data_IF_955480749661
#
_entry.id   IF_955480749661
#
_cell.length_a   1.000
_cell.length_b   1.000
_cell.length_c   1.000
_cell.angle_alpha   90.00
_cell.angle_beta   90.00
_cell.angle_gamma   90.00
#
_symmetry.space_group_name_H-M   'P 1'
#
loop_
_entity.id
_entity.type
_entity.pdbx_description
1 polymer ?
#
# COMPACT_ATOMS: atom_id res chain seq x y z
N UNK A 1 -26.22 -19.81 -6.57
CA UNK A 1 -26.14 -19.41 -5.43
C UNK A 1 -25.60 -19.90 -4.24
N UNK A 2 -26.10 -21.00 -3.72
CA UNK A 2 -25.42 -21.39 -2.51
C UNK A 2 -24.24 -21.62 -2.39
N UNK A 3 -23.33 -22.18 -3.19
CA UNK A 3 -21.80 -21.80 -3.00
C UNK A 3 -21.30 -20.72 -2.73
N UNK A 4 -21.90 -19.30 -2.84
CA UNK A 4 -21.67 -18.08 -2.88
C UNK A 4 -21.27 -17.95 -1.66
N UNK A 5 -22.38 -18.09 -0.57
CA UNK A 5 -22.79 -18.20 0.62
C UNK A 5 -22.36 -18.69 1.41
N UNK A 6 -21.94 -20.13 1.77
CA UNK A 6 -20.42 -20.47 2.04
C UNK A 6 -19.56 -20.39 2.09
N UNK A 7 -18.53 -19.80 1.02
CA UNK A 7 -17.61 -18.97 0.49
C UNK A 7 -16.96 -18.10 1.41
N UNK A 8 -18.50 -16.91 1.60
CA UNK A 8 -18.34 -15.65 2.40
C UNK A 8 -18.23 -15.96 3.97
N UNK A 9 -19.45 -17.12 4.24
CA UNK A 9 -19.10 -17.93 5.61
C UNK A 9 -17.88 -18.23 5.89
N UNK A 10 -17.23 -19.23 5.39
CA UNK A 10 -15.89 -19.77 5.05
C UNK A 10 -14.98 -18.77 5.66
N UNK A 11 -14.70 -17.21 4.57
CA UNK A 11 -14.00 -16.27 4.70
C UNK A 11 -14.04 -15.57 6.20
N UNK A 12 -15.32 -15.41 6.30
CA UNK A 12 -15.56 -14.78 8.06
C UNK A 12 -15.35 -15.40 9.23
N UNK A 13 -15.26 -16.88 9.00
CA UNK A 13 -15.08 -17.84 9.99
C UNK A 13 -13.63 -17.93 10.35
N UNK A 14 -12.33 -17.73 9.07
CA UNK A 14 -11.31 -17.87 9.02
C UNK A 14 -10.38 -16.61 8.90
N UNK A 15 -11.64 -15.54 8.93
CA UNK A 15 -11.01 -14.39 9.13
C UNK A 15 -10.98 -14.03 10.66
N UNK A 16 -12.06 -14.43 11.60
CA UNK A 16 -12.53 -14.45 12.86
C UNK A 16 -11.47 -15.13 13.69
N UNK A 17 -11.17 -16.15 13.45
CA UNK A 17 -10.03 -17.30 13.86
C UNK A 17 -8.41 -16.56 14.00
N UNK A 18 -7.81 -16.23 12.89
CA UNK A 18 -7.04 -15.67 12.57
C UNK A 18 -6.83 -13.93 13.37
N UNK A 19 -7.64 -13.59 13.44
CA UNK A 19 -7.47 -12.03 14.38
C UNK A 19 -8.15 -12.31 15.77
N UNK A 20 -8.42 -13.40 16.56
CA UNK A 20 -8.40 -13.98 17.60
C UNK A 20 -6.46 -13.99 18.12
N UNK A 21 -6.16 -14.84 17.03
CA UNK A 21 -4.99 -15.27 17.42
C UNK A 21 -3.73 -13.76 17.00
N UNK A 22 -4.06 -12.99 15.98
CA UNK A 22 -3.57 -11.93 16.45
C UNK A 22 -3.99 -10.79 17.41
N UNK A 23 -4.78 -10.68 17.74
CA UNK A 23 -4.93 -10.23 19.16
C UNK A 23 -4.39 -10.67 20.50
N UNK A 24 -4.35 -12.14 20.25
CA UNK A 24 -3.63 -12.55 21.53
C UNK A 24 -2.06 -11.81 21.18
N UNK A 25 -1.45 -11.80 20.52
CA UNK A 25 -0.51 -11.47 19.92
C UNK A 25 -0.13 -10.16 20.60
N UNK A 26 -0.48 -9.43 19.90
CA UNK A 26 -0.58 -7.86 20.29
C UNK A 26 -0.83 -7.47 21.36
N UNK A 27 -1.77 -8.43 22.07
CA UNK A 27 -1.98 -7.79 23.55
C UNK A 27 -1.11 -8.58 24.50
N UNK A 28 -0.31 -9.18 23.91
CA UNK A 28 1.04 -10.41 24.71
C UNK A 28 0.48 -11.03 25.61
N UNK A 29 -1.02 -11.93 25.14
CA UNK A 29 -0.94 -13.10 26.15
C UNK A 29 -0.05 -14.29 25.73
N UNK A 30 -0.09 -13.97 24.16
CA UNK A 30 0.75 -14.77 23.43
C UNK A 30 2.62 -14.07 23.24
N UNK A 31 3.18 -14.29 23.31
CA UNK A 31 4.80 -13.16 23.09
C UNK A 31 5.36 -14.31 22.01
N UNK A 32 5.84 -13.61 20.58
CA UNK A 32 6.59 -13.90 20.24
C UNK A 32 8.06 -13.21 20.07
N UNK A 33 9.22 -14.60 19.73
CA UNK A 33 10.73 -13.98 19.82
C UNK A 33 10.81 -12.77 18.60
N UNK A 34 11.82 -11.77 18.85
CA UNK A 34 11.82 -11.07 18.43
C UNK A 34 12.31 -9.61 18.77
N UNK A 35 12.35 -8.60 18.03
CA UNK A 35 11.98 -6.83 18.72
C UNK A 35 10.19 -6.88 18.84
N UNK A 36 9.64 -6.17 20.05
CA UNK A 36 8.22 -5.48 20.56
C UNK A 36 8.05 -4.67 19.46
N UNK A 37 7.49 -4.82 18.77
CA UNK A 37 6.91 -4.42 17.79
C UNK A 37 5.67 -3.50 17.76
N UNK A 38 5.12 -3.78 19.26
CA UNK A 38 3.71 -3.14 19.94
C UNK A 38 4.66 -1.98 20.41
N UNK A 39 5.57 -1.74 20.87
CA UNK A 39 6.17 -0.39 21.21
C UNK A 39 5.93 0.33 20.12
N UNK A 40 6.27 1.02 19.44
CA UNK A 40 5.51 1.77 18.48
C UNK A 40 4.56 2.41 18.81
N UNK A 41 3.09 1.76 19.06
CA UNK A 41 2.04 2.05 19.49
C UNK A 41 2.10 2.55 21.02
N UNK A 42 2.77 1.72 21.83
CA UNK A 42 2.59 2.13 23.08
C UNK A 42 3.75 3.53 23.50
N UNK A 43 4.67 3.60 23.07
CA UNK A 43 6.00 4.59 22.91
C UNK A 43 5.88 5.54 22.28
N UNK A 44 5.90 5.44 20.93
CA UNK A 44 5.78 6.26 19.75
C UNK A 44 4.88 6.86 19.49
N UNK A 45 3.70 6.74 19.23
CA UNK A 45 2.42 6.79 18.92
C UNK A 45 1.96 7.75 20.36
N UNK A 46 1.67 6.72 21.32
CA UNK A 46 1.50 7.57 22.49
C UNK A 46 2.00 8.91 22.91
N UNK A 47 3.59 9.13 23.02
CA UNK A 47 4.10 10.16 22.99
C UNK A 47 3.83 11.05 22.10
N UNK A 48 3.29 10.58 20.77
CA UNK A 48 3.46 11.46 19.72
C UNK A 48 2.00 12.45 19.98
N UNK A 49 0.87 11.50 20.57
CA UNK A 49 -0.68 11.63 20.98
C UNK A 49 -0.62 13.04 22.05
N UNK A 50 0.33 12.53 23.04
CA UNK A 50 0.84 13.73 24.08
C UNK A 50 1.05 15.07 23.52
N UNK A 51 1.81 15.38 22.31
CA UNK A 51 2.04 16.55 22.06
C UNK A 51 1.08 16.54 20.82
N UNK A 52 0.67 16.29 20.77
CA UNK A 52 -0.97 16.66 19.32
C UNK A 52 -1.84 17.42 20.38
N UNK A 53 -1.93 16.79 21.48
CA UNK A 53 -3.27 17.68 22.93
C UNK A 53 -2.95 18.52 23.22
N UNK A 54 -1.08 19.16 23.09
CA UNK A 54 -0.74 20.04 23.37
C UNK A 54 -1.11 21.80 21.91
N UNK A 55 -1.81 20.94 21.32
CA UNK A 55 -2.11 22.04 19.73
C UNK A 55 -0.94 22.50 18.84
N UNK A 56 0.30 21.25 18.93
CA UNK A 56 1.04 21.59 17.63
C UNK A 56 1.48 20.30 17.16
N UNK A 57 1.89 19.74 16.38
CA UNK A 57 2.92 19.01 15.97
C UNK A 57 3.86 18.66 16.69
N UNK A 58 4.55 17.15 16.06
CA UNK A 58 5.92 16.84 16.91
C UNK A 58 7.09 17.47 15.73
N UNK A 59 7.22 19.20 15.41
CA UNK A 59 7.73 19.42 15.01
C UNK A 59 9.37 19.34 14.87
N UNK A 60 9.71 19.17 16.36
CA UNK A 60 10.88 18.77 16.99
C UNK A 60 11.40 17.55 16.41
N UNK A 61 10.49 15.83 16.40
CA UNK A 61 10.78 15.16 16.47
C UNK A 61 10.75 14.45 15.22
N UNK A 62 12.29 14.20 14.34
CA UNK A 62 12.55 13.78 13.14
C UNK A 62 12.12 12.46 12.70
N UNK A 63 11.17 11.98 13.75
CA UNK A 63 10.53 10.49 13.12
C UNK A 63 9.34 11.00 13.09
N UNK A 64 8.54 12.07 13.20
CA UNK A 64 7.55 12.46 12.94
C UNK A 64 7.24 12.55 11.33
N UNK A 65 7.38 11.40 10.65
CA UNK A 65 7.11 11.92 8.92
C UNK A 65 5.94 11.12 8.27
N UNK A 66 5.17 11.81 8.75
CA UNK A 66 3.41 11.93 8.52
C UNK A 66 2.77 13.10 7.57
N UNK A 67 2.25 13.40 7.10
CA UNK A 67 1.67 14.04 6.84
C UNK A 67 0.19 14.71 7.72
N UNK A 68 -0.56 15.52 7.85
CA UNK A 68 -1.14 15.97 9.08
C UNK A 68 -2.20 15.54 9.83
N UNK A 69 -3.03 14.86 8.58
CA UNK A 69 -4.04 14.34 9.06
C UNK A 69 -4.01 12.65 9.63
N UNK A 70 -2.03 12.30 9.83
CA UNK A 70 -1.86 10.79 10.31
C UNK A 70 -2.49 11.56 12.26
N UNK A 71 -2.68 13.09 12.34
CA UNK A 71 -2.55 12.71 13.94
C UNK A 71 -4.02 12.32 14.17
N UNK A 72 -4.92 12.21 13.16
CA UNK A 72 -6.44 11.77 14.03
C UNK A 72 -6.04 10.38 14.34
N UNK A 73 -5.32 9.81 13.36
CA UNK A 73 -5.34 8.54 13.28
C UNK A 73 -4.17 7.87 14.99
N UNK A 74 -3.54 8.83 15.53
CA UNK A 74 -2.79 9.11 16.66
C UNK A 74 -3.46 9.08 17.85
N UNK A 75 -4.51 10.02 17.49
CA UNK A 75 -5.49 10.64 18.79
C UNK A 75 -6.47 9.88 18.30
N UNK A 76 -6.97 9.02 17.30
CA UNK A 76 -8.00 7.82 17.62
C UNK A 76 -8.44 7.14 18.67
N UNK A 77 -7.31 6.59 19.50
CA UNK A 77 -7.47 6.00 20.84
C UNK A 77 -8.54 6.68 21.40
N UNK A 78 -8.05 8.35 21.82
CA UNK A 78 -8.99 8.67 22.80
C UNK A 78 -10.54 8.49 22.20
N UNK A 79 -10.98 7.97 21.53
CA UNK A 79 -12.39 7.60 21.22
C UNK A 79 -13.36 6.77 22.19
N UNK A 80 -11.94 5.88 22.78
CA UNK A 80 -12.35 5.13 23.81
C UNK A 80 -11.82 4.99 25.25
N UNK A 81 -11.74 6.05 26.01
CA UNK A 81 -11.42 6.64 27.26
C UNK A 81 -11.27 5.39 28.43
N UNK A 82 -12.28 4.40 28.08
CA UNK A 82 -12.09 3.63 29.19
C UNK A 82 -11.11 2.46 29.05
N UNK A 83 -10.22 2.22 27.86
CA UNK A 83 -8.88 1.33 27.32
C UNK A 83 -8.15 2.53 27.82
N UNK A 84 -6.57 1.56 28.21
CA UNK A 84 -5.21 2.55 27.43
C UNK A 84 -5.09 2.92 26.29
N UNK A 85 -4.05 3.10 25.60
CA UNK A 85 -3.74 3.80 24.82
C UNK A 85 -3.66 2.87 23.56
N UNK A 86 -2.31 1.71 24.02
CA UNK A 86 -2.55 0.65 23.31
C UNK A 86 -3.43 -0.45 23.27
N UNK A 87 -4.51 -0.79 23.91
CA UNK A 87 -5.46 -1.39 23.60
C UNK A 87 -6.64 -0.68 22.73
N UNK A 88 -6.76 0.65 23.33
CA UNK A 88 -7.70 1.21 22.31
C UNK A 88 -7.18 1.22 20.58
N UNK A 89 -6.10 1.29 20.70
CA UNK A 89 -5.92 1.32 19.14
C UNK A 89 -5.76 0.11 18.93
N UNK A 90 -5.53 -1.01 18.85
CA UNK A 90 -5.26 -2.18 18.99
C UNK A 90 -6.97 -2.74 18.36
N UNK A 91 -7.66 -2.34 19.26
CA UNK A 91 -8.87 -2.24 19.18
C UNK A 91 -9.75 -1.31 17.75
N UNK A 92 -9.38 -0.67 17.53
CA UNK A 92 -9.63 0.43 16.21
C UNK A 92 -8.70 -0.09 14.90
N UNK A 93 -7.73 -0.77 14.86
CA UNK A 93 -7.05 -1.39 14.14
C UNK A 93 -8.21 -2.23 13.51
N UNK A 94 -8.68 -3.58 14.31
CA UNK A 94 -9.29 -4.44 14.27
C UNK A 94 -10.77 -4.22 13.32
N UNK A 95 -11.31 -3.33 14.10
CA UNK A 95 -12.56 -2.55 13.59
C UNK A 95 -11.90 -2.12 12.00
N UNK A 96 -11.00 -1.62 11.82
CA UNK A 96 -10.66 -1.01 10.56
C UNK A 96 -10.34 -2.62 9.19
N UNK A 97 -9.92 -3.33 9.78
CA UNK A 97 -9.76 -4.47 9.38
C UNK A 97 -10.74 -5.03 9.42
N UNK A 98 -11.92 -5.49 10.16
CA UNK A 98 -13.69 -6.29 10.01
C UNK A 98 -13.73 -5.22 8.93
N UNK A 99 -14.21 -3.57 8.71
CA UNK A 99 -14.62 -2.95 7.46
C UNK A 99 -13.77 -3.32 6.37
N UNK A 100 -12.80 -3.31 6.29
CA UNK A 100 -12.14 -3.74 5.02
C UNK A 100 -12.65 -5.22 4.34
N UNK A 101 -12.91 -6.36 5.42
CA UNK A 101 -13.41 -7.64 4.91
C UNK A 101 -14.73 -7.23 4.75
N UNK A 102 -15.80 -6.79 5.66
CA UNK A 102 -16.82 -6.24 5.65
C UNK A 102 -17.24 -5.80 4.00
N UNK A 103 -16.74 -4.53 3.47
CA UNK A 103 -16.48 -4.00 2.19
C UNK A 103 -15.83 -4.93 1.10
N UNK A 104 -14.74 -5.76 1.01
CA UNK A 104 -14.68 -7.01 0.54
C UNK A 104 -15.87 -8.11 0.21
N UNK A 105 -16.32 -8.54 1.16
CA UNK A 105 -17.67 -9.37 1.23
C UNK A 105 -18.78 -8.72 0.36
N UNK A 106 -19.02 -7.42 0.60
CA UNK A 106 -19.79 -6.52 -0.22
C UNK A 106 -19.78 -6.29 -1.34
N UNK A 107 -18.65 -5.92 -2.08
CA UNK A 107 -18.51 -6.00 -3.36
C UNK A 107 -18.38 -7.01 -4.11
N UNK A 108 -17.74 -7.89 -3.33
CA UNK A 108 -18.00 -9.41 -4.12
C UNK A 108 -19.45 -10.08 -4.54
N UNK A 109 -20.22 -9.75 -3.87
CA UNK A 109 -22.11 -9.89 -4.56
C UNK A 109 -22.40 -9.69 -5.67
N UNK A 110 -21.71 -9.13 -6.41
CA UNK A 110 -22.00 -8.51 -8.11
C UNK A 110 -22.17 -9.41 -8.92
N UNK A 111 -22.57 -9.57 -10.33
CA UNK A 111 -22.27 -10.04 -11.46
C UNK A 111 -20.90 -9.98 -11.52
N UNK A 112 -19.81 -10.56 -12.40
CA UNK A 112 -18.41 -10.16 -12.86
C UNK A 112 -17.55 -10.11 -11.38
N UNK A 113 -18.04 -10.39 -9.95
CA UNK A 113 -17.18 -9.97 -8.78
C UNK A 113 -17.14 -11.30 -8.03
N UNK A 114 -16.06 -11.67 -7.69
CA UNK A 114 -15.45 -12.60 -6.78
C UNK A 114 -15.11 -12.61 -5.30
N UNK A 115 -15.54 -13.95 -4.69
CA UNK A 115 -14.63 -13.43 -3.11
C UNK A 115 -13.70 -14.02 -2.68
N UNK A 116 -12.56 -13.74 -3.98
CA UNK A 116 -11.06 -14.04 -4.09
C UNK A 116 -10.67 -12.83 -3.20
N UNK A 117 -10.63 -11.82 -3.26
CA UNK A 117 -10.20 -10.51 -3.14
C UNK A 117 -10.99 -10.50 -1.58
N UNK A 118 -11.73 -11.01 -1.28
CA UNK A 118 -11.76 -10.68 0.62
C UNK A 118 -10.79 -12.34 1.50
N UNK A 119 -10.86 -13.78 0.58
CA UNK A 119 -9.40 -14.44 0.99
C UNK A 119 -8.10 -13.95 0.83
N UNK A 120 -7.63 -12.94 -0.33
CA UNK A 120 -6.39 -12.19 0.00
C UNK A 120 -6.27 -11.44 1.09
N UNK A 121 -7.40 -10.66 1.66
CA UNK A 121 -6.98 -10.22 3.08
C UNK A 121 -7.22 -10.71 4.13
N UNK A 122 -8.23 -12.04 4.45
CA UNK A 122 -8.06 -12.93 5.01
C UNK A 122 -6.98 -13.52 5.48
N UNK A 123 -5.72 -14.13 4.01
CA UNK A 123 -4.91 -14.76 4.45
C UNK A 123 -3.33 -13.48 4.63
N UNK A 124 -3.27 -12.74 3.81
CA UNK A 124 -2.15 -11.47 4.20
C UNK A 124 -1.95 -10.73 5.49
N UNK A 125 -3.29 -10.22 5.47
CA UNK A 125 -2.94 -9.79 7.33
C UNK A 125 -2.42 -10.73 8.27
N UNK A 126 -2.63 -11.75 8.40
CA UNK A 126 -1.92 -12.67 9.52
C UNK A 126 -0.43 -12.71 9.02
N UNK A 127 -0.33 -12.92 7.87
CA UNK A 127 1.12 -13.16 7.40
C UNK A 127 2.02 -12.16 7.28
N UNK A 128 1.36 -10.68 7.66
CA UNK A 128 2.36 -10.37 8.50
C UNK A 128 2.75 -9.92 10.08
N UNK A 129 1.88 -10.53 10.87
CA UNK A 129 1.90 -11.38 11.94
C UNK A 129 1.23 -9.63 12.71
N UNK A 130 2.21 -9.26 14.03
CA UNK A 130 1.79 -8.39 14.66
C UNK A 130 1.94 -6.63 14.16
N UNK A 131 2.83 -6.34 12.96
CA UNK A 131 2.87 -5.37 12.37
C UNK A 131 1.89 -5.14 11.68
N UNK A 132 1.02 -5.45 11.49
CA UNK A 132 -0.66 -5.46 11.28
C UNK A 132 -1.33 -4.49 12.11
N UNK A 133 -1.26 -4.95 13.08
CA UNK A 133 -2.22 -3.56 13.96
C UNK A 133 -0.70 -2.90 14.76
N UNK A 134 0.51 -3.25 14.53
CA UNK A 134 1.15 -2.15 15.59
C UNK A 134 1.29 -1.29 14.49
N UNK A 135 0.82 -0.55 13.93
CA UNK A 135 0.63 0.50 12.92
C UNK A 135 -0.80 0.95 12.32
N UNK A 136 -0.99 2.22 12.32
CA UNK A 136 -1.85 2.64 11.61
C UNK A 136 -2.46 2.43 10.45
N UNK A 137 -1.52 1.66 9.18
CA UNK A 137 -1.32 1.25 8.05
C UNK A 137 -2.55 0.52 8.00
N UNK A 138 -3.39 -0.13 8.96
CA UNK A 138 -4.51 -0.99 8.25
C UNK A 138 -5.78 0.30 8.29
N UNK A 139 -5.55 1.08 9.17
CA UNK A 139 -6.43 2.58 8.97
C UNK A 139 -6.48 2.99 7.10
N UNK A 140 -5.31 3.54 7.10
CA UNK A 140 -5.20 3.78 5.70
C UNK A 140 -5.87 3.33 4.78
N UNK A 141 -5.22 1.54 4.92
CA UNK A 141 -5.57 0.69 3.51
C UNK A 141 -7.31 0.62 3.66
N UNK A 142 -7.71 0.59 4.63
CA UNK A 142 -9.19 0.68 4.67
C UNK A 142 -9.84 1.94 4.11
N UNK A 143 -9.12 3.51 4.32
CA UNK A 143 -9.30 4.52 3.40
C UNK A 143 -9.62 4.34 1.77
N UNK A 144 -8.33 3.72 1.66
CA UNK A 144 -7.31 3.46 0.20
C UNK A 144 -8.92 2.23 -0.21
N UNK A 145 -8.69 0.92 0.20
CA UNK A 145 -10.04 0.07 -0.22
C UNK A 145 -11.55 0.89 -0.38
N UNK A 146 -11.60 1.62 0.96
CA UNK A 146 -12.84 2.43 0.41
C UNK A 146 -13.30 2.95 -0.61
N UNK A 147 -12.22 3.70 -1.18
CA UNK A 147 -12.02 5.12 -1.95
C UNK A 147 -12.24 3.91 -3.45
N UNK A 148 -11.23 2.87 -3.74
CA UNK A 148 -11.38 1.92 -4.94
C UNK A 148 -12.83 1.30 -4.96
N UNK A 149 -13.52 0.85 -4.21
CA UNK A 149 -14.76 0.30 -4.28
C UNK A 149 -15.86 1.37 -4.36
N UNK A 150 -15.51 2.54 -3.62
CA UNK A 150 -16.70 3.63 -4.05
C UNK A 150 -16.43 4.32 -5.36
N UNK A 151 -15.42 4.10 -6.24
CA UNK A 151 -15.08 4.89 -7.31
C UNK A 151 -15.40 4.20 -8.46
N UNK A 152 -16.00 2.59 -8.67
CA UNK A 152 -16.98 2.40 -9.39
C UNK A 152 -18.05 3.05 -9.55
N UNK A 153 -18.97 3.53 -8.62
CA UNK A 153 -19.92 4.23 -8.89
C UNK A 153 -20.34 5.99 -8.45
N UNK A 154 -19.53 6.12 -7.59
CA UNK A 154 -18.95 7.70 -6.96
C UNK A 154 -17.49 8.25 -7.24
N UNK A 155 -17.25 8.51 -8.72
CA UNK A 155 -15.88 9.45 -8.40
C UNK A 155 -15.35 10.12 -7.73
N UNK A 156 -16.53 11.10 -7.43
CA UNK A 156 -16.52 12.02 -5.97
C UNK A 156 -16.20 11.82 -5.08
N UNK A 157 -16.43 10.72 -4.64
CA UNK A 157 -16.28 9.88 -3.07
C UNK A 157 -15.09 9.18 -2.84
N UNK A 158 -14.62 8.49 -4.04
CA UNK A 158 -13.59 8.21 -4.71
C UNK A 158 -12.23 9.46 -4.33
N UNK A 159 -12.60 10.24 -4.62
CA UNK A 159 -11.62 11.69 -4.74
C UNK A 159 -10.97 12.25 -3.49
N UNK A 160 -12.40 12.09 -2.86
CA UNK A 160 -12.02 12.39 -1.45
C UNK A 160 -12.01 11.89 -0.29
N UNK A 161 -11.65 10.55 -0.51
CA UNK A 161 -11.37 9.55 0.19
C UNK A 161 -9.74 9.13 -0.49
N UNK A 162 -9.49 9.43 -1.32
CA UNK A 162 -8.15 9.50 -1.53
C UNK A 162 -7.16 10.89 -1.38
N UNK A 163 -7.82 11.75 -0.92
CA UNK A 163 -7.68 12.60 -0.34
C UNK A 163 -7.05 13.28 0.91
N UNK A 164 -8.26 12.35 1.64
CA UNK A 164 -8.33 12.20 3.15
C UNK A 164 -6.89 10.76 3.41
N UNK A 165 -7.37 10.07 2.65
CA UNK A 165 -5.93 8.65 2.76
C UNK A 165 -4.58 9.70 2.45
N UNK A 166 -4.39 10.54 1.38
CA UNK A 166 -2.87 11.11 1.34
C UNK A 166 -2.34 11.94 2.17
N UNK A 167 -3.40 12.55 2.83
CA UNK A 167 -3.41 13.79 4.09
C UNK A 167 -2.70 12.33 5.32
N UNK A 168 -3.28 11.80 5.51
CA UNK A 168 -3.11 10.42 6.50
C UNK A 168 -1.57 9.72 5.71
N UNK A 169 -1.37 9.48 4.77
CA UNK A 169 -0.22 8.91 4.28
C UNK A 169 -0.45 8.66 2.65
N UNK A 170 1.01 9.61 2.27
CA UNK A 170 1.02 10.07 0.84
C UNK A 170 0.32 9.09 -0.14
N UNK A 171 0.88 7.56 -0.10
CA UNK A 171 0.29 6.87 -1.33
C UNK A 171 -0.84 6.71 -1.56
N UNK A 172 -2.14 6.98 -1.09
CA UNK A 172 -3.25 6.62 -1.52
C UNK A 172 -4.02 7.51 -2.67
N UNK A 173 -2.90 8.60 -2.60
CA UNK A 173 -3.10 9.44 -3.79
C UNK A 173 -3.34 8.54 -5.72
N UNK A 174 -2.29 7.43 -5.33
CA UNK A 174 -2.09 7.05 -6.39
C UNK A 174 -3.24 6.07 -6.76
N UNK A 175 -4.24 5.72 -6.18
CA UNK A 175 -5.82 5.09 -6.07
C UNK A 175 -6.35 6.02 -7.29
N UNK A 176 -5.60 7.57 -7.56
CA UNK A 176 -6.84 8.12 -8.68
C UNK A 176 -6.17 7.81 -10.02
N UNK A 177 -4.33 7.00 -9.52
CA UNK A 177 -4.09 6.69 -11.45
C UNK A 177 -4.75 5.92 -12.52
N UNK A 178 -5.91 5.50 -12.25
CA UNK A 178 -6.76 4.28 -12.91
C UNK A 178 -7.88 4.92 -13.37
N UNK A 179 -8.48 5.81 -13.08
CA UNK A 179 -9.91 6.49 -13.14
C UNK A 179 -10.34 7.18 -14.68
N UNK A 180 -11.26 6.47 -14.81
CA UNK A 180 -11.50 6.53 -16.52
C UNK A 180 -11.85 7.56 -16.99
N UNK A 181 -11.06 7.76 -18.32
CA UNK A 181 -10.61 9.33 -18.82
C UNK A 181 -12.02 10.20 -18.93
N UNK A 182 -12.37 11.25 -18.74
CA UNK A 182 -12.84 12.60 -19.36
C UNK A 182 -13.77 13.11 -18.05
N UNK A 183 -15.16 12.68 -17.67
CA UNK A 183 -15.94 13.10 -16.65
C UNK A 183 -15.62 12.57 -15.59
N UNK A 184 -15.50 11.33 -15.32
CA UNK A 184 -14.72 10.56 -14.21
C UNK A 184 -13.27 11.01 -13.39
N UNK A 185 -12.73 11.22 -14.41
CA UNK A 185 -11.12 11.84 -14.19
C UNK A 185 -11.45 13.08 -13.59
N UNK A 186 -11.75 14.07 -13.98
CA UNK A 186 -12.29 15.42 -14.04
C UNK A 186 -12.99 15.56 -12.35
N UNK A 187 -13.62 14.61 -12.10
CA UNK A 187 -14.62 14.83 -11.08
C UNK A 187 -14.15 14.23 -9.83
N UNK A 188 -13.24 13.07 -9.98
CA UNK A 188 -12.55 12.48 -8.96
C UNK A 188 -11.33 13.46 -8.00
N UNK A 189 -10.48 13.90 -9.39
CA UNK A 189 -9.34 15.16 -9.53
C UNK A 189 -9.70 16.34 -8.72
N UNK A 190 -10.80 17.00 -9.18
CA UNK A 190 -11.34 17.96 -8.54
C UNK A 190 -11.50 17.83 -6.86
N UNK A 191 -12.30 16.27 -6.78
CA UNK A 191 -12.49 16.38 -5.37
C UNK A 191 -11.68 16.26 -4.17
N UNK A 192 -10.79 15.76 -5.12
CA UNK A 192 -9.52 15.05 -4.45
C UNK A 192 -8.95 16.14 -3.92
N UNK A 193 -8.54 17.20 -5.12
CA UNK A 193 -7.98 18.44 -4.97
C UNK A 193 -8.44 19.75 -4.02
N UNK A 194 -9.84 19.67 -3.84
CA UNK A 194 -10.43 20.57 -2.73
C UNK A 194 -10.13 20.18 -1.83
N UNK A 195 -10.80 18.50 -1.51
CA UNK A 195 -10.85 18.17 -0.15
C UNK A 195 -9.17 18.36 0.20
N UNK A 196 -8.18 18.16 0.16
CA UNK A 196 -6.91 17.83 0.19
C UNK A 196 -6.24 19.57 0.32
N UNK A 197 -6.47 20.90 -0.72
CA UNK A 197 -6.60 22.13 0.33
C UNK A 197 -6.86 22.76 1.12
N UNK A 198 -8.28 22.21 1.06
CA UNK A 198 -9.04 22.48 2.22
C UNK A 198 -8.65 21.97 3.36
N UNK A 199 -8.52 20.83 3.90
CA UNK A 199 -8.11 19.99 4.92
C UNK A 199 -6.66 20.58 5.42
N UNK A 200 -5.56 20.65 4.55
CA UNK A 200 -4.44 21.22 4.52
C UNK A 200 -4.69 22.65 4.92
N UNK A 201 -5.29 22.95 5.02
CA UNK A 201 -5.60 24.87 4.96
C UNK A 201 -6.16 24.49 6.74
N UNK A 202 -7.14 23.84 6.48
CA UNK A 202 -7.79 23.63 8.02
C UNK A 202 -6.17 23.08 9.08
N UNK A 203 -5.36 22.19 8.79
CA UNK A 203 -4.73 21.62 9.41
C UNK A 203 -3.73 22.82 9.55
N UNK A 204 -2.90 23.55 8.52
CA UNK A 204 -2.24 24.10 8.95
C UNK A 204 -2.41 25.85 9.76
N UNK A 205 -4.00 26.00 9.80
CA UNK A 205 -4.23 26.91 10.56
C UNK A 205 -4.79 26.15 12.10
N UNK A 206 -5.10 25.17 12.06
CA UNK A 206 -5.16 24.91 13.48
C UNK A 206 -4.16 24.60 14.60
N UNK A 207 -3.17 24.47 13.83
CA UNK A 207 -1.60 23.93 14.76
C UNK A 207 -0.56 23.62 13.97
N UNK A 208 0.53 24.41 14.68
CA UNK A 208 1.61 24.88 13.75
C UNK A 208 2.69 23.50 13.92
N UNK A 209 3.63 23.19 13.02
CA UNK A 209 4.11 22.11 12.41
C UNK A 209 3.54 21.51 11.66
N UNK A 210 2.50 21.63 10.61
CA UNK A 210 1.38 20.86 10.09
C UNK A 210 2.82 19.97 8.95
N UNK A 211 3.47 20.94 8.67
CA UNK A 211 3.93 20.60 7.16
C UNK A 211 5.56 20.13 7.47
N UNK A 212 6.01 20.61 8.51
CA UNK A 212 7.61 19.70 9.44
C UNK A 212 7.99 18.22 8.52
N UNK A 213 7.03 17.36 8.49
CA UNK A 213 7.48 16.43 7.86
C UNK A 213 8.02 16.27 6.67
N UNK A 214 7.58 17.04 5.65
CA UNK A 214 8.46 17.67 4.24
C UNK A 214 10.10 17.58 4.59
N UNK A 215 10.47 18.13 5.25
CA UNK A 215 11.99 18.33 5.95
C UNK A 215 12.59 17.31 5.55
N UNK A 216 11.92 16.52 6.99
CA UNK A 216 11.96 15.09 7.22
C UNK A 216 12.31 14.06 5.90
N UNK A 217 11.15 13.98 5.33
CA UNK A 217 11.08 13.03 4.04
C UNK A 217 12.56 13.12 3.29
N UNK A 218 12.81 14.62 3.48
CA UNK A 218 13.69 14.73 1.99
C UNK A 218 15.27 14.34 2.82
N UNK A 219 15.65 14.33 3.87
CA UNK A 219 17.04 14.51 4.94
C UNK A 219 17.36 12.48 4.96
N UNK A 220 16.00 11.59 4.22
CA UNK A 220 15.88 9.99 5.15
C UNK A 220 17.60 9.97 3.97
N UNK A 221 18.09 8.86 4.19
CA UNK A 221 18.90 7.72 3.34
C UNK A 221 18.31 6.70 2.98
N UNK A 222 19.28 5.43 2.57
CA UNK A 222 18.62 4.07 2.65
C UNK A 222 18.77 3.34 3.45
N UNK A 223 16.82 3.06 3.62
CA UNK A 223 16.73 2.18 4.88
C UNK A 223 17.15 0.57 4.64
N UNK A 224 17.43 0.08 5.76
CA UNK A 224 18.37 -1.59 5.68
C UNK A 224 17.44 -2.79 4.57
N UNK A 225 15.96 -2.30 4.81
CA UNK A 225 15.14 -3.28 3.74
C UNK A 225 14.43 -2.80 2.54
N UNK A 226 15.32 -1.48 1.81
CA UNK A 226 15.00 -1.05 0.78
C UNK A 226 15.52 -2.29 -0.35
N UNK A 227 14.87 -1.63 -1.67
CA UNK A 227 15.73 -2.58 -2.67
C UNK A 227 17.02 -2.08 -3.04
N UNK A 228 17.53 -0.82 -3.08
CA UNK A 228 18.80 -0.11 -2.83
C UNK A 228 20.20 -0.55 -1.58
N UNK A 229 19.19 -0.99 -0.67
CA UNK A 229 20.39 -2.25 0.32
C UNK A 229 20.83 -2.66 0.28
N UNK A 230 20.30 -3.92 -0.54
CA UNK A 230 20.87 -5.27 -1.61
C UNK A 230 22.20 -4.78 -1.69
N UNK A 231 22.63 -3.88 -2.50
CA UNK A 231 23.92 -3.71 -2.51
C UNK A 231 25.00 -3.25 -1.37
N UNK A 232 24.36 -3.00 -0.13
CA UNK A 232 25.05 -2.76 0.89
C UNK A 232 25.46 -4.19 1.53
N UNK A 233 24.37 -4.81 1.69
CA UNK A 233 23.94 -5.88 1.90
C UNK A 233 25.05 -6.88 1.47
N UNK A 234 25.28 -6.96 0.49
CA UNK A 234 26.30 -7.82 -0.28
C UNK A 234 27.60 -6.60 -0.11
N UNK A 235 27.79 -5.73 -0.29
CA UNK A 235 29.13 -5.20 -0.20
C UNK A 235 29.58 -5.46 1.06
N UNK A 236 28.79 -5.79 2.13
CA UNK A 236 29.72 -5.54 3.49
C UNK A 236 30.18 -7.18 3.62
N UNK A 237 29.74 -8.21 2.97
CA UNK A 237 30.39 -9.45 2.74
C UNK A 237 31.54 -9.26 2.40
N UNK A 238 32.36 -7.88 1.45
CA UNK A 238 33.39 -7.94 0.75
C UNK A 238 34.30 -6.73 1.83
N UNK A 239 33.60 -6.03 2.92
CA UNK A 239 34.71 -5.29 3.83
C UNK A 239 34.27 -3.72 3.56
N UNK A 240 32.84 -3.99 2.97
CA UNK A 240 32.60 -2.02 3.02
C UNK A 240 32.37 -1.77 4.33
N UNK A 241 33.21 -0.31 4.37
CA UNK A 241 33.48 0.09 5.83
C UNK A 241 31.93 0.69 6.41
N UNK A 242 30.99 0.89 5.77
CA UNK A 242 29.90 1.82 6.14
C UNK A 242 29.57 0.58 7.30
N UNK A 243 28.33 1.82 8.31
CA UNK A 243 27.45 0.76 9.20
C UNK A 243 26.23 1.39 9.34
N UNK A 244 25.40 0.41 9.84
CA UNK A 244 23.79 0.47 10.08
C UNK A 244 23.78 0.81 11.16
N UNK A 245 22.86 2.45 11.31
CA UNK A 245 22.35 2.64 12.78
C UNK A 245 20.78 2.98 12.18
N UNK A 246 20.26 3.50 13.59
CA UNK A 246 19.10 3.80 13.63
C UNK A 246 18.94 5.32 13.07
N UNK A 247 17.63 6.15 12.18
CA UNK A 247 18.22 7.48 11.69
C UNK A 247 16.62 7.16 11.45
N UNK A 248 16.14 8.81 11.30
CA UNK A 248 14.44 9.44 10.95
C UNK A 248 13.82 8.15 11.00
N UNK A 249 13.79 7.30 12.47
CA UNK A 249 12.38 6.23 12.08
C UNK A 249 12.75 5.06 12.09
N UNK A 250 13.80 4.75 11.13
CA UNK A 250 14.43 3.26 10.50
C UNK A 250 15.71 3.16 11.04
N UNK A 251 16.38 1.91 10.66
CA UNK A 251 17.60 1.55 10.40
C UNK A 251 17.97 1.67 8.78
N UNK A 252 19.09 2.39 8.60
CA UNK A 252 19.26 2.83 7.64
C UNK A 252 20.65 2.54 7.53
N UNK A 253 21.43 2.48 6.07
CA UNK A 253 22.73 1.92 6.11
C UNK A 253 23.38 3.87 5.83
N UNK A 254 24.63 4.05 6.97
CA UNK A 254 25.37 5.17 6.18
C UNK A 254 26.84 4.74 6.09
N UNK A 255 27.27 5.23 5.42
CA UNK A 255 28.59 5.30 4.64
C UNK A 255 29.19 5.51 3.43
N UNK A 256 29.86 5.23 2.75
CA UNK A 256 30.86 5.14 1.05
C UNK A 256 29.59 5.00 0.25
N UNK A 257 29.22 5.86 -0.67
CA UNK A 257 28.55 5.12 -1.59
C UNK A 257 26.79 5.26 -1.45
N UNK A 258 26.10 5.43 -0.22
CA UNK A 258 25.21 5.23 0.48
C UNK A 258 24.26 6.84 -0.44
N UNK A 259 24.46 7.58 -0.66
CA UNK A 259 24.18 9.32 -1.03
C UNK A 259 24.01 8.55 -2.52
N UNK A 260 25.12 8.10 -3.45
CA UNK A 260 24.71 7.71 -4.53
C UNK A 260 23.55 6.76 -5.00
N UNK A 261 23.53 5.38 -4.11
CA UNK A 261 22.56 4.53 -4.33
C UNK A 261 21.15 5.20 -4.03
N UNK A 262 21.30 5.98 -2.56
CA UNK A 262 19.86 6.84 -2.34
C UNK A 262 19.39 7.77 -3.65
N UNK A 263 20.01 8.30 -4.63
CA UNK A 263 20.02 9.41 -5.77
C UNK A 263 19.20 8.50 -6.80
N UNK A 264 20.28 7.18 -7.03
CA UNK A 264 19.85 6.13 -7.99
C UNK A 264 18.32 5.71 -7.92
N UNK A 265 18.45 5.17 -6.41
CA UNK A 265 17.10 5.09 -6.18
C UNK A 265 15.35 5.95 -6.22
N UNK A 266 15.72 7.06 -5.96
CA UNK A 266 15.17 8.26 -5.99
C UNK A 266 14.62 8.32 -7.83
N UNK A 267 16.09 8.62 -9.03
CA UNK A 267 15.77 8.14 -10.16
C UNK A 267 15.13 7.25 -10.75
N UNK A 268 15.12 6.23 -10.38
CA UNK A 268 14.36 5.14 -10.46
C UNK A 268 13.05 5.00 -10.37
N UNK A 269 12.51 5.71 -8.88
CA UNK A 269 10.99 6.10 -8.60
C UNK A 269 10.59 7.11 -9.80
N UNK A 270 11.49 8.48 -10.04
CA UNK A 270 11.21 9.21 -11.60
C UNK A 270 11.17 8.41 -12.61
N UNK A 271 11.36 7.49 -12.96
CA UNK A 271 11.32 6.30 -14.03
C UNK A 271 10.22 5.67 -14.12
N UNK A 272 9.68 4.93 -12.93
CA UNK A 272 8.66 4.55 -12.52
C UNK A 272 7.06 5.20 -12.50
N UNK A 273 7.41 6.29 -12.68
CA UNK A 273 6.00 7.41 -12.31
C UNK A 273 6.05 8.05 -13.73
N UNK A 274 6.93 8.00 -14.72
CA UNK A 274 7.06 8.55 -15.90
C UNK A 274 6.85 7.37 -16.74
N UNK A 275 7.08 6.06 -16.44
CA UNK A 275 6.39 4.99 -16.95
C UNK A 275 4.86 4.80 -17.02
N UNK A 276 4.22 5.13 -15.16
CA UNK A 276 3.14 5.32 -15.07
C UNK A 276 2.14 6.62 -15.64
N UNK A 277 3.07 7.51 -16.37
CA UNK A 277 2.39 8.79 -16.84
C UNK A 277 2.76 8.06 -18.35
N UNK A 278 3.57 7.95 -19.25
CA UNK A 278 2.89 7.44 -20.43
C UNK A 278 1.72 5.93 -20.50
N UNK A 279 1.78 5.33 -19.68
CA UNK A 279 0.66 4.48 -19.54
C UNK A 279 -0.50 5.08 -19.23
N UNK A 280 -0.83 5.90 -18.61
CA UNK A 280 -1.70 6.98 -18.44
C UNK A 280 -1.83 7.29 -19.74
N UNK A 281 -0.69 8.08 -20.76
CA UNK A 281 -1.32 8.49 -21.58
C UNK A 281 -1.67 7.55 -22.77
N UNK A 282 -1.12 6.73 -22.75
CA UNK A 282 -1.46 5.78 -23.84
C UNK A 282 -2.73 4.40 -23.63
N UNK A 283 -2.93 4.35 -22.59
CA UNK A 283 -4.18 3.82 -22.33
C UNK A 283 -5.46 4.24 -22.65
N UNK A 284 -6.24 3.14 -23.82
CA UNK A 284 -7.61 3.36 -24.48
C UNK A 284 -8.79 2.78 -23.74
N UNK A 285 -8.53 1.23 -22.99
CA UNK A 285 -9.49 0.97 -22.46
C UNK A 285 -9.11 0.68 -20.71
N UNK A 286 -10.67 1.14 -20.25
CA UNK A 286 -10.97 1.13 -18.77
C UNK A 286 -11.78 0.58 -18.21
N UNK A 287 -11.96 -1.10 -18.24
CA UNK A 287 -13.01 -2.11 -17.58
C UNK A 287 -13.41 -1.14 -16.12
N UNK A 288 -13.70 -2.39 -15.75
CA UNK A 288 -14.61 -2.20 -14.19
C UNK A 288 -12.99 -2.74 -13.10
N UNK A 289 -12.14 -3.14 -13.66
CA UNK A 289 -10.89 -3.94 -12.58
C UNK A 289 -10.08 -2.60 -12.90
N UNK A 290 -9.68 -1.77 -13.87
CA UNK A 290 -8.77 -1.15 -14.62
C UNK A 290 -8.33 -0.18 -13.15
N UNK A 291 -9.41 0.57 -12.68
CA UNK A 291 -9.29 1.73 -11.36
C UNK A 291 -8.22 1.04 -10.33
N UNK A 292 -8.50 -0.51 -10.22
CA UNK A 292 -7.96 -1.00 -8.84
C UNK A 292 -6.46 -1.81 -9.43
N UNK A 293 -6.33 -2.18 -10.36
CA UNK A 293 -5.47 -2.72 -11.36
C UNK A 293 -4.20 -1.76 -11.57
N UNK A 294 -4.51 -0.68 -11.87
CA UNK A 294 -3.55 0.91 -12.18
C UNK A 294 -3.02 0.92 -10.59
N UNK A 295 -3.96 1.25 -9.52
CA UNK A 295 -3.42 1.68 -8.59
C UNK A 295 -2.56 0.52 -8.08
N UNK A 296 -3.07 -0.64 -7.36
CA UNK A 296 -1.75 -1.64 -7.32
C UNK A 296 -0.85 -1.83 -8.22
N UNK A 297 -1.00 -1.58 -9.70
CA UNK A 297 0.87 -1.31 -10.69
C UNK A 297 1.27 0.04 -9.58
N UNK A 298 0.69 1.38 -9.30
CA UNK A 298 1.31 2.78 -9.12
C UNK A 298 1.66 2.05 -7.13
N UNK A 299 1.39 1.97 -6.58
CA UNK A 299 1.72 1.30 -5.00
C UNK A 299 2.80 0.77 -5.51
N UNK A 300 3.09 -0.52 -6.21
CA UNK A 300 3.75 -1.18 -6.42
C UNK A 300 5.09 -0.55 -7.27
N UNK A 301 5.07 0.09 -7.86
CA UNK A 301 5.91 1.10 -8.36
C UNK A 301 6.68 1.58 -7.22
N UNK A 302 5.74 2.71 -6.70
CA UNK A 302 6.31 3.56 -5.69
C UNK A 302 7.14 2.50 -4.54
N UNK A 303 6.72 1.85 -3.84
CA UNK A 303 7.01 0.92 -2.89
C UNK A 303 8.65 0.19 -3.67
N UNK A 304 8.68 -0.26 -4.79
CA UNK A 304 9.70 -1.06 -4.91
C UNK A 304 11.11 0.27 -5.49
N UNK A 305 11.01 1.17 -6.07
CA UNK A 305 11.87 2.03 -6.15
C UNK A 305 12.27 3.06 -5.27
N UNK A 306 10.90 2.88 -3.99
CA UNK A 306 11.42 3.82 -2.85
C UNK A 306 12.84 3.41 -2.11
N UNK A 307 13.36 4.82 -1.24
CA UNK A 307 14.37 4.67 -0.85
C UNK A 307 14.35 3.65 0.93
N UNK A 308 12.91 3.45 1.28
CA UNK A 308 12.49 3.23 2.62
C UNK A 308 11.27 1.82 2.35
N UNK A 309 11.80 0.92 2.53
CA UNK A 309 10.77 -0.07 2.38
C UNK A 309 10.40 -0.72 3.96
N UNK A 310 9.84 -0.35 4.08
CA UNK A 310 9.07 -0.83 5.82
C UNK A 310 8.05 -1.83 5.81
N UNK A 311 7.89 -2.74 6.61
CA UNK A 311 6.68 -3.99 6.52
C UNK A 311 5.95 -3.96 6.67
N UNK A 312 5.04 -3.06 6.88
CA UNK A 312 3.34 -2.34 7.06
C UNK A 312 3.51 -2.25 5.35
N UNK A 313 4.26 -2.02 4.50
CA UNK A 313 3.70 -1.48 3.01
C UNK A 313 3.06 -2.39 2.40
N UNK A 314 3.50 -3.87 3.04
CA UNK A 314 2.82 -5.30 2.74
C UNK A 314 0.89 -4.67 3.10
N UNK A 315 0.78 -4.37 3.60
CA UNK A 315 -1.07 -4.22 3.89
C UNK A 315 -1.47 -3.20 3.41
N UNK A 316 -0.69 -2.22 2.55
CA UNK A 316 -1.03 -1.27 1.10
C UNK A 316 -1.21 -2.15 0.07
N UNK A 317 -0.05 -3.18 -0.60
CA UNK A 317 -0.46 -4.36 -1.37
C UNK A 317 -1.71 -5.24 -1.14
N UNK A 318 -1.32 -6.12 -0.30
CA UNK A 318 -2.52 -6.83 0.71
C UNK A 318 -3.64 -6.66 0.06
N UNK A 319 -3.80 -4.77 0.80
CA UNK A 319 -5.43 -4.64 0.30
C UNK A 319 -6.09 -3.93 -1.08
N UNK A 320 -5.18 -3.52 -1.73
CA UNK A 320 -5.02 -3.14 -3.22
C UNK A 320 -4.73 -4.54 -3.94
N UNK A 321 -4.22 -5.63 -4.12
CA UNK A 321 -4.69 -6.91 -4.17
C UNK A 321 -5.35 -7.66 -4.46
N UNK A 322 -5.94 -6.91 -3.11
CA UNK A 322 -7.59 -7.86 -2.28
C UNK A 322 -9.00 -7.11 -3.28
N UNK A 323 -8.55 -6.17 -3.59
CA UNK A 323 -9.89 -5.24 -4.32
C UNK A 323 -9.16 -5.71 -5.96
N UNK A 324 -8.32 -5.84 -6.61
CA UNK A 324 -8.23 -6.37 -7.62
C UNK A 324 -8.92 -7.43 -8.11
N UNK A 325 -8.93 -8.29 -7.00
CA UNK A 325 -9.74 -9.64 -7.39
C UNK A 325 -10.75 -9.82 -7.03
N UNK A 326 -11.55 -8.82 -6.67
CA UNK A 326 -12.92 -8.92 -6.37
C UNK A 326 -13.58 -8.62 -7.65
N UNK A 327 -12.27 -8.47 -8.87
CA UNK A 327 -12.78 -7.97 -10.54
C UNK A 327 -12.70 -9.59 -11.24
N UNK A 328 -13.77 -10.22 -11.54
CA UNK A 328 -13.28 -11.45 -12.46
C UNK A 328 -12.46 -11.73 -13.41
N UNK A 329 -12.42 -9.81 -14.12
CA UNK A 329 -12.34 -9.53 -15.28
C UNK A 329 -10.34 -8.82 -14.72
N UNK A 330 -10.07 -8.59 -13.59
CA UNK A 330 -8.65 -8.35 -13.41
C UNK A 330 -7.42 -9.31 -13.58
N UNK A 331 -6.19 -9.07 -14.29
CA UNK A 331 -5.67 -10.23 -14.57
C UNK A 331 -4.32 -10.07 -13.28
N UNK A 332 -4.72 -9.56 -11.95
CA UNK A 332 -3.92 -9.62 -11.04
C UNK A 332 -3.57 -10.74 -9.99
N UNK A 333 -4.03 -11.54 -10.61
CA UNK A 333 -3.92 -13.22 -9.84
C UNK A 333 -2.51 -13.47 -9.57
N UNK A 334 -1.53 -13.55 -10.20
CA UNK A 334 -0.56 -14.17 -9.99
C UNK A 334 0.62 -12.47 -8.84
N UNK A 335 0.64 -11.42 -9.52
CA UNK A 335 0.90 -10.44 -8.52
C UNK A 335 0.80 -10.16 -7.23
N UNK A 336 -0.71 -10.78 -6.85
CA UNK A 336 -1.30 -11.04 -5.57
C UNK A 336 -0.70 -12.09 -4.91
N UNK A 337 -0.50 -13.16 -5.47
CA UNK A 337 -0.09 -14.12 -5.05
C UNK A 337 1.81 -14.24 -4.76
N UNK A 338 2.41 -13.32 -5.63
CA UNK A 338 3.99 -12.78 -5.04
C UNK A 338 3.86 -11.77 -4.60
N UNK A 339 3.26 -11.22 -3.88
CA UNK A 339 2.71 -10.13 -2.45
C UNK A 339 1.98 -10.71 -1.37
N UNK A 340 1.28 -11.90 -1.24
CA UNK A 340 1.49 -12.51 -0.44
C UNK A 340 2.49 -13.32 0.06
N UNK A 341 3.47 -13.84 -1.08
CA UNK A 341 4.47 -14.60 -0.26
C UNK A 341 5.56 -13.81 0.09
N UNK A 342 5.89 -12.10 -0.63
CA UNK A 342 6.44 -11.50 0.07
C UNK A 342 6.30 -10.70 1.40
N UNK A 343 4.92 -10.90 1.79
CA UNK A 343 4.53 -10.23 2.65
C UNK A 343 4.90 -11.52 4.09
N UNK A 344 4.79 -13.02 3.56
CA UNK A 344 5.26 -13.66 4.66
C UNK A 344 6.86 -13.74 4.79
N UNK A 345 7.09 -13.67 3.53
CA UNK A 345 9.09 -13.60 3.96
C UNK A 345 9.26 -12.27 4.94
N UNK A 346 8.29 -11.20 4.69
CA UNK A 346 8.62 -9.70 5.87
C UNK A 346 8.26 -10.50 6.95
N UNK A 347 7.27 -11.26 7.51
CA UNK A 347 7.19 -11.36 8.77
C UNK A 347 8.17 -12.32 9.53
N UNK A 348 8.96 -13.21 8.44
CA UNK A 348 10.42 -13.76 9.04
C UNK A 348 11.69 -13.01 8.54
N UNK A 349 11.64 -11.84 8.26
CA UNK A 349 12.63 -10.48 7.89
C UNK A 349 12.17 -9.47 9.30
N UNK A 350 10.99 -8.68 9.78
CA UNK A 350 10.82 -8.35 10.72
C UNK A 350 9.49 -8.89 11.43
N UNK A 351 9.22 -8.81 12.72
CA UNK A 351 10.57 -8.47 13.68
C UNK A 351 11.18 -9.70 13.64
N UNK A 352 10.77 -11.15 13.45
CA UNK A 352 11.58 -12.70 13.51
C UNK A 352 13.08 -12.52 13.45
N UNK A 353 13.41 -12.25 11.87
CA UNK A 353 15.04 -11.88 11.72
C UNK A 353 15.75 -10.96 11.52
N UNK A 354 14.98 -9.71 12.52
CA UNK A 354 15.74 -8.55 12.22
C UNK A 354 17.19 -8.12 12.23
N UNK A 355 17.32 -8.77 13.56
CA UNK A 355 18.98 -8.93 13.62
C UNK A 355 20.08 -9.20 12.41
N UNK A 356 18.99 -10.92 12.45
CA UNK A 356 20.02 -11.04 10.95
C UNK A 356 19.92 -10.10 9.52
N UNK A 357 19.11 -9.10 9.50
CA UNK A 357 18.66 -8.09 8.23
C UNK A 357 20.11 -7.09 9.40
N UNK A 358 20.19 -6.65 10.33
CA UNK A 358 21.05 -5.15 10.54
C UNK A 358 22.26 -5.51 10.34
N UNK A 359 22.60 -6.78 10.76
CA UNK A 359 23.83 -7.59 10.89
C UNK A 359 24.58 -7.67 9.42
N UNK A 360 23.35 -8.17 8.19
CA UNK A 360 23.24 -8.85 6.97
C UNK A 360 24.36 -9.72 6.84
N UNK A 361 23.83 -10.79 7.65
CA UNK A 361 24.69 -12.23 8.09
C UNK A 361 23.54 -12.87 7.04
N UNK A 362 24.40 -13.68 6.38
CA UNK A 362 23.72 -14.81 5.34
C UNK A 362 22.39 -15.07 5.36
N UNK A 363 21.54 -15.14 6.49
CA UNK A 363 20.59 -15.58 6.22
C UNK A 363 19.78 -13.78 6.08
N UNK A 364 19.71 -12.64 6.80
CA UNK A 364 19.42 -11.54 6.66
C UNK A 364 19.17 -11.12 5.25
N UNK A 365 20.92 -11.57 4.57
CA UNK A 365 20.43 -11.13 2.73
C UNK A 365 20.15 -12.09 1.83
N UNK A 366 19.80 -13.36 2.21
CA UNK A 366 18.90 -14.04 1.87
C UNK A 366 17.33 -13.60 2.06
N UNK A 367 16.94 -13.02 2.96
CA UNK A 367 15.59 -13.00 3.11
C UNK A 367 15.44 -11.38 2.30
N UNK A 368 16.17 -10.79 2.50
CA UNK A 368 16.14 -9.56 1.38
C UNK A 368 16.25 -9.68 0.37
N UNK A 369 16.77 -10.96 -0.42
CA UNK A 369 16.98 -10.78 -1.78
C UNK A 369 15.13 -11.46 -1.90
N UNK A 370 15.01 -12.47 -0.98
CA UNK A 370 14.08 -13.37 -1.26
C UNK A 370 12.47 -12.49 -1.26
N UNK A 371 12.59 -11.32 -0.49
CA UNK A 371 11.54 -10.53 -0.47
C UNK A 371 11.84 -9.39 -1.98
N UNK A 372 12.49 -8.97 -1.51
CA UNK A 372 12.61 -7.72 -3.07
C UNK A 372 12.43 -7.98 -4.53
N UNK A 373 12.89 -9.81 -4.42
CA UNK A 373 12.87 -10.45 -5.76
C UNK A 373 11.18 -10.45 -6.36
N UNK A 374 10.72 -11.23 -4.80
CA UNK A 374 9.31 -11.03 -5.29
C UNK A 374 8.30 -9.98 -5.47
N UNK A 375 8.53 -8.98 -4.64
CA UNK A 375 8.28 -7.78 -4.64
C UNK A 375 8.30 -6.90 -6.40
N UNK A 376 9.87 -7.10 -6.76
CA UNK A 376 10.07 -6.63 -8.32
C UNK A 376 9.27 -7.43 -9.35
N UNK A 377 9.21 -8.77 -9.08
CA UNK A 377 8.86 -9.47 -10.01
C UNK A 377 7.32 -9.14 -10.07
N UNK A 378 6.49 -9.45 -9.21
CA UNK A 378 5.07 -9.05 -8.95
C UNK A 378 5.01 -7.42 -9.45
N UNK A 379 5.84 -6.53 -9.34
CA UNK A 379 5.72 -5.11 -10.23
C UNK A 379 6.05 -5.42 -11.37
N UNK A 380 6.70 -5.96 -12.51
CA UNK A 380 6.83 -6.50 -13.63
C UNK A 380 5.79 -6.78 -14.14
N UNK A 381 5.42 -7.96 -13.80
CA UNK A 381 4.13 -8.60 -14.19
C UNK A 381 3.11 -7.91 -13.91
N UNK A 382 2.46 -7.25 -13.11
CA UNK A 382 1.54 -6.63 -12.93
C UNK A 382 1.37 -5.03 -13.74
N UNK A 383 2.62 -4.50 -14.51
CA UNK A 383 3.04 -3.41 -15.08
C UNK A 383 2.57 -4.14 -16.35
N UNK A 384 3.07 -5.05 -16.87
CA UNK A 384 3.26 -5.67 -18.51
C UNK A 384 1.76 -6.24 -18.19
N UNK A 385 1.29 -6.65 -17.31
CA UNK A 385 -0.13 -7.08 -17.96
C UNK A 385 -1.40 -6.37 -17.44
N UNK A 386 -1.19 -5.04 -17.35
CA UNK A 386 -2.12 -3.66 -17.27
C UNK A 386 -1.70 -3.01 -18.25
N UNK A 387 -0.28 -2.98 -18.72
CA UNK A 387 -0.12 -2.31 -20.61
C UNK A 387 -1.00 -3.34 -21.33
N UNK A 388 -0.72 -4.85 -21.14
CA UNK A 388 -1.30 -5.62 -22.63
C UNK A 388 -2.64 -5.50 -22.39
N UNK A 389 -3.32 -5.30 -21.19
CA UNK A 389 -4.87 -4.85 -21.24
C UNK A 389 -5.43 -3.66 -21.70
N UNK A 390 -4.58 -2.87 -21.74
CA UNK A 390 -5.30 -1.26 -21.78
C UNK A 390 -4.71 -0.36 -23.04
N UNK A 391 -3.65 -0.69 -23.46
CA UNK A 391 -2.79 -0.74 -24.46
C UNK A 391 -2.94 -1.07 -25.74
N UNK A 392 -2.26 -2.48 -25.74
CA UNK A 392 -1.96 -3.23 -26.75
C UNK A 392 -3.41 -3.72 -26.82
N UNK A 393 -4.33 -4.34 -26.17
CA UNK A 393 -5.81 -4.87 -26.53
C UNK A 393 -6.27 -4.14 -27.47
N UNK A 394 -6.46 -2.81 -27.15
CA UNK A 394 -7.37 -2.02 -27.85
C UNK A 394 -6.75 -2.01 -29.74
N UNK A 395 -5.49 -2.27 -29.76
CA UNK A 395 -4.50 -1.85 -31.10
C UNK A 395 -5.29 -3.20 -31.71
N UNK A 396 -4.83 -4.55 -31.17
CA UNK A 396 -5.93 -5.32 -32.13
C UNK A 396 -7.10 -5.68 -32.28
N UNK A 397 -8.31 -4.86 -31.67
CA UNK A 397 -9.52 -4.94 -31.88
C UNK A 397 -9.93 -3.58 -32.73
N UNK A 398 -8.82 -2.94 -32.61
CA UNK A 398 -9.47 -1.51 -33.92
C UNK A 398 -8.63 -2.07 -35.53
N UNK A 399 -7.59 -3.08 -35.69
CA UNK A 399 -7.14 -3.75 -36.55
C UNK A 399 -7.91 -4.72 -37.47
N UNK A 400 -9.21 -5.43 -36.29
CA UNK A 400 -9.64 -6.27 -36.62
C UNK A 400 -11.03 -5.86 -37.78
N UNK A 401 -11.41 -4.78 -36.87
CA UNK A 401 -12.44 -3.89 -37.40
C UNK A 401 -12.06 -3.24 -38.43
N UNK A 402 -11.47 -2.86 -38.90
CA UNK A 402 -10.68 -1.94 -40.11
C UNK A 402 -10.38 -3.04 -41.41
N UNK A 403 -9.93 -4.24 -40.87
CA UNK A 403 -10.09 -4.83 -42.24
C UNK A 403 -11.27 -5.99 -42.53
N UNK A 404 -12.09 -6.04 -41.20
CA UNK A 404 -13.62 -6.38 -41.62
C UNK A 404 -14.38 -5.63 -42.58
N UNK A 405 -14.11 -3.99 -42.28
CA UNK A 405 -15.00 -3.20 -43.14
C UNK A 405 -13.94 -2.64 -44.87
N UNK A 406 -12.81 -3.06 -44.46
CA UNK A 406 -12.15 -3.48 -46.33
C UNK A 406 -12.97 -4.43 -46.98
N UNK A 407 -12.86 -5.36 -46.56
CA UNK A 407 -13.24 -6.91 -47.08
C UNK A 407 -15.07 -6.40 -47.29
N UNK A 408 -15.75 -5.44 -46.62
CA UNK A 408 -17.14 -5.42 -46.90
C UNK A 408 -17.57 -4.70 -48.53
N UNK A 409 -16.37 -3.65 -48.58
CA UNK A 409 -16.60 -2.54 -49.98
C UNK A 409 -15.52 -3.46 -50.94
N UNK A 410 -15.15 -4.71 -50.91
CA UNK A 410 -14.56 -5.44 -52.05
C UNK A 410 -15.15 -6.52 -52.71
N UNK A 411 -16.84 -6.81 -51.95
CA UNK A 411 -17.80 -7.03 -53.20
C UNK A 411 -18.22 -6.73 -54.11
N UNK A 412 -17.54 -7.03 -55.72
CA UNK A 412 -18.45 -7.01 -56.55
C UNK A 412 -19.73 -7.01 -56.71
N UNK A 413 -20.86 -5.82 -56.83
CA UNK A 413 -21.94 -5.99 -57.36
C UNK A 413 -22.04 -6.75 -58.87
N UNK A 414 -22.50 -8.09 -58.46
CA UNK A 414 -22.44 -9.20 -59.52
C UNK A 414 -24.05 -8.99 -60.29
N UNK A 415 -23.82 -8.59 -61.90
CA UNK A 415 -25.01 -8.22 -62.84
C UNK A 415 -25.92 -9.58 -62.38
#
# INVERSE_FOLDING_TARGET
MRGSAGARLAAAAVWALTRVALLCFVTKVITLPGPDVTSDVSVIYHGWSEVLKTGTYPESDVTWQYPPLAALAVLSPALLPFLDYASAFFVLAFVCDALVLGLLLYAGRGGGRSVAGAWVWVAGVPLLGTTAYARYDVMVTAVAVAALLAGVRHPRVMGVLAAVGALLKVWPALVLAGTARGRSTRSAWTAAAVTAAGLLVVCTVAMPGALAFLGFQRDRGTEVESLGALVFHVARQFGWSGRVEYHYGSMEFLGPHVPLVSTLALGLSVLAFGWLLVWRLRAREFGASTPADAAFVAVLLFTTTSRVISPQYMLWLVGLAAVCLVFRDSRMVLPAGLVLLATGVTQWEFPLGFTHVVTSDATGVTLMFARNGLLVAATLIAAGRLWRRTVTGAARDGGSAARSGLDRETEPVGS
#
